data_IF_274160647426
#
_entry.id   IF_274160647426
#
_cell.length_a   1.000
_cell.length_b   1.000
_cell.length_c   1.000
_cell.angle_alpha   90.00
_cell.angle_beta   90.00
_cell.angle_gamma   90.00
#
_symmetry.space_group_name_H-M   'P 1'
#
loop_
_entity.id
_entity.type
_entity.pdbx_description
1 polymer ?
2 non-polymer ?
3 non-polymer ?
4 water ?
#
# COMPACT_ATOMS: atom_id res chain seq x y z
N UNK A 19 12.27 -18.05 1.49
CA UNK A 19 11.03 -18.87 1.44
C UNK A 19 10.57 -19.33 2.83
N UNK A 20 11.27 -20.30 3.42
CA UNK A 20 11.04 -20.69 4.81
C UNK A 20 12.34 -20.94 5.58
N UNK A 21 12.55 -20.14 6.62
CA UNK A 21 13.71 -20.28 7.48
C UNK A 21 13.75 -21.70 8.04
N UNK A 22 14.88 -22.39 7.89
CA UNK A 22 15.02 -23.77 8.38
C UNK A 22 14.59 -23.89 9.83
N UNK A 23 13.65 -24.79 10.10
CA UNK A 23 13.19 -25.04 11.45
C UNK A 23 12.07 -24.12 11.92
N UNK A 24 11.77 -23.07 11.17
CA UNK A 24 10.72 -22.10 11.58
C UNK A 24 9.31 -22.65 11.45
N UNK A 25 8.44 -22.28 12.38
CA UNK A 25 7.05 -22.72 12.33
C UNK A 25 6.17 -21.72 11.59
N UNK A 26 6.79 -20.69 11.00
CA UNK A 26 6.03 -19.68 10.28
C UNK A 26 6.61 -19.46 8.89
N UNK A 27 5.76 -19.10 7.94
CA UNK A 27 6.25 -18.72 6.63
C UNK A 27 5.42 -17.56 6.04
N UNK A 28 6.10 -16.70 5.31
CA UNK A 28 5.48 -15.50 4.75
C UNK A 28 4.46 -15.92 3.70
N UNK A 29 3.24 -15.38 3.78
CA UNK A 29 2.21 -15.63 2.78
C UNK A 29 2.37 -14.74 1.52
N UNK A 30 3.17 -15.20 0.56
CA UNK A 30 3.49 -14.41 -0.64
C UNK A 30 2.33 -14.25 -1.64
N UNK A 31 1.22 -14.93 -1.37
CA UNK A 31 0.01 -14.82 -2.17
C UNK A 31 -0.75 -13.49 -1.95
N UNK A 32 -0.46 -12.83 -0.83
CA UNK A 32 -1.06 -11.54 -0.51
C UNK A 32 -0.21 -10.44 -1.18
N UNK A 33 -0.36 -10.37 -2.50
CA UNK A 33 0.47 -9.51 -3.32
C UNK A 33 0.30 -8.01 -3.06
N UNK A 34 -0.84 -7.58 -2.53
CA UNK A 34 -0.92 -6.16 -2.12
C UNK A 34 0.17 -5.79 -1.07
N UNK A 35 0.54 -6.74 -0.21
CA UNK A 35 1.41 -6.46 0.92
C UNK A 35 2.79 -7.13 0.91
N UNK A 36 2.94 -8.20 0.14
CA UNK A 36 4.17 -8.98 0.07
C UNK A 36 4.66 -8.99 -1.38
N UNK A 37 5.85 -8.44 -1.59
CA UNK A 37 6.53 -8.48 -2.88
C UNK A 37 8.01 -8.70 -2.69
N UNK A 38 8.57 -9.61 -3.49
CA UNK A 38 9.98 -9.98 -3.43
C UNK A 38 10.40 -10.37 -2.00
N UNK A 39 9.48 -10.98 -1.25
CA UNK A 39 9.76 -11.37 0.12
C UNK A 39 9.81 -10.23 1.11
N UNK A 40 9.44 -9.03 0.66
CA UNK A 40 9.37 -7.86 1.52
C UNK A 40 7.92 -7.46 1.78
N UNK A 41 7.71 -6.73 2.88
CA UNK A 41 6.37 -6.30 3.21
C UNK A 41 6.15 -4.83 2.90
N UNK A 42 4.89 -4.51 2.61
CA UNK A 42 4.45 -3.13 2.38
C UNK A 42 3.11 -2.94 3.02
N UNK A 43 2.92 -1.78 3.64
CA UNK A 43 1.67 -1.44 4.31
C UNK A 43 1.33 0.01 3.97
N UNK A 44 0.10 0.22 3.53
CA UNK A 44 -0.40 1.54 3.16
C UNK A 44 -1.23 2.04 4.33
N UNK A 45 -0.83 3.15 4.93
CA UNK A 45 -1.56 3.67 6.10
C UNK A 45 -3.01 4.01 5.76
N UNK A 46 -3.29 4.27 4.48
CA UNK A 46 -4.70 4.44 4.06
C UNK A 46 -5.52 3.21 4.46
N UNK A 47 -4.96 2.04 4.16
CA UNK A 47 -5.58 0.74 4.45
C UNK A 47 -5.64 0.51 5.95
N UNK A 48 -4.57 0.89 6.65
CA UNK A 48 -4.56 0.78 8.12
C UNK A 48 -5.67 1.58 8.79
N UNK A 49 -5.84 2.82 8.37
CA UNK A 49 -6.87 3.65 8.96
C UNK A 49 -8.27 3.12 8.71
N UNK A 50 -8.46 2.34 7.64
CA UNK A 50 -9.72 1.65 7.38
C UNK A 50 -9.83 0.29 8.10
N UNK A 51 -8.84 -0.02 8.93
CA UNK A 51 -8.76 -1.31 9.59
C UNK A 51 -8.67 -2.52 8.68
N UNK A 52 -8.12 -2.34 7.48
CA UNK A 52 -7.99 -3.43 6.50
C UNK A 52 -6.75 -4.32 6.62
N UNK A 53 -5.80 -3.94 7.47
CA UNK A 53 -4.53 -4.68 7.53
C UNK A 53 -4.40 -5.40 8.87
N UNK A 54 -4.32 -6.73 8.78
CA UNK A 54 -4.01 -7.58 9.89
C UNK A 54 -2.70 -8.29 9.58
N UNK A 55 -1.59 -7.85 10.19
CA UNK A 55 -0.27 -8.42 9.88
C UNK A 55 -0.21 -9.93 10.07
N UNK A 56 -1.02 -10.46 10.98
CA UNK A 56 -1.03 -11.93 11.19
C UNK A 56 -1.51 -12.69 9.98
N UNK A 57 -2.26 -12.02 9.11
CA UNK A 57 -2.73 -12.70 7.91
C UNK A 57 -1.64 -12.80 6.84
N UNK A 58 -0.48 -12.19 7.09
CA UNK A 58 0.62 -12.21 6.12
C UNK A 58 1.55 -13.39 6.33
N UNK A 59 1.26 -14.20 7.35
CA UNK A 59 2.08 -15.39 7.58
C UNK A 59 1.24 -16.64 7.71
N UNK A 60 1.88 -17.79 7.46
CA UNK A 60 1.21 -19.07 7.64
C UNK A 60 1.92 -19.79 8.78
N UNK A 61 1.14 -20.23 9.76
CA UNK A 61 1.68 -20.87 10.96
C UNK A 61 1.34 -22.33 10.99
N UNK A 62 2.33 -23.11 11.40
CA UNK A 62 2.17 -24.52 11.71
C UNK A 62 1.22 -24.70 12.90
N UNK A 63 0.49 -25.82 12.89
CA UNK A 63 -0.38 -26.17 14.01
C UNK A 63 0.43 -26.21 15.31
N UNK A 64 -0.14 -25.67 16.38
CA UNK A 64 0.48 -25.68 17.68
C UNK A 64 1.31 -24.45 17.98
N UNK A 65 1.43 -23.54 17.01
CA UNK A 65 2.21 -22.32 17.21
C UNK A 65 1.38 -21.06 17.00
N UNK A 66 1.71 -20.00 17.73
CA UNK A 66 1.09 -18.70 17.50
C UNK A 66 2.16 -17.66 17.20
N UNK A 67 1.74 -16.50 16.68
CA UNK A 67 2.68 -15.43 16.34
C UNK A 67 2.17 -14.14 16.92
N UNK A 68 3.10 -13.29 17.37
CA UNK A 68 2.76 -11.93 17.78
C UNK A 68 3.68 -11.04 16.96
N UNK A 69 3.11 -10.05 16.28
CA UNK A 69 3.96 -9.18 15.45
C UNK A 69 4.48 -7.98 16.21
N UNK A 70 5.63 -7.46 15.77
CA UNK A 70 6.19 -6.28 16.40
C UNK A 70 6.79 -5.51 15.27
N UNK A 71 6.46 -4.23 15.21
CA UNK A 71 7.09 -3.31 14.26
C UNK A 71 8.19 -2.56 15.00
N UNK A 72 9.26 -2.24 14.28
CA UNK A 72 10.26 -1.33 14.80
C UNK A 72 10.39 -0.22 13.77
N UNK A 73 10.23 1.01 14.22
CA UNK A 73 10.35 2.18 13.36
C UNK A 73 10.92 3.31 14.18
N UNK A 74 11.97 3.96 13.68
CA UNK A 74 12.64 4.97 14.47
C UNK A 74 13.21 4.34 15.74
N UNK A 75 12.88 4.93 16.89
CA UNK A 75 13.34 4.43 18.19
C UNK A 75 12.22 3.74 18.95
N UNK A 76 11.19 3.31 18.22
CA UNK A 76 10.02 2.72 18.90
C UNK A 76 9.63 1.32 18.40
N UNK A 77 9.13 0.49 19.31
CA UNK A 77 8.43 -0.73 18.92
C UNK A 77 6.93 -0.50 18.96
N UNK A 78 6.20 -1.15 18.06
CA UNK A 78 4.75 -1.05 18.02
C UNK A 78 4.18 -2.43 17.92
N UNK A 79 3.23 -2.71 18.80
CA UNK A 79 2.53 -3.99 18.83
C UNK A 79 1.17 -3.98 18.16
N UNK A 80 0.75 -2.82 17.65
CA UNK A 80 -0.57 -2.69 17.02
C UNK A 80 -0.36 -1.91 15.73
N UNK A 81 -0.69 -2.52 14.60
CA UNK A 81 -0.54 -1.86 13.30
C UNK A 81 -1.20 -0.45 13.27
N UNK A 82 -2.29 -0.28 14.02
CA UNK A 82 -2.98 1.02 14.10
C UNK A 82 -2.12 2.16 14.68
N UNK A 83 -1.00 1.82 15.34
CA UNK A 83 -0.07 2.83 15.84
C UNK A 83 0.91 3.39 14.80
N UNK A 84 1.02 2.74 13.64
CA UNK A 84 1.89 3.25 12.58
C UNK A 84 1.31 4.57 12.07
N UNK A 85 2.13 5.61 12.06
CA UNK A 85 1.62 6.95 11.70
C UNK A 85 2.57 7.69 10.77
N UNK A 86 3.74 7.12 10.55
CA UNK A 86 4.75 7.77 9.72
C UNK A 86 5.17 6.83 8.62
N UNK A 87 5.45 7.37 7.43
CA UNK A 87 5.93 6.55 6.32
C UNK A 87 7.45 6.42 6.31
N UNK A 88 7.95 5.47 5.54
CA UNK A 88 9.37 5.23 5.50
C UNK A 88 9.67 3.76 5.74
N UNK A 89 10.95 3.48 5.92
CA UNK A 89 11.45 2.13 6.12
C UNK A 89 11.32 1.74 7.61
N UNK A 90 11.03 0.47 7.84
CA UNK A 90 10.81 -0.02 9.20
C UNK A 90 11.07 -1.52 9.12
N UNK A 91 10.75 -2.24 10.20
CA UNK A 91 10.80 -3.68 10.13
C UNK A 91 9.54 -4.25 10.76
N UNK A 92 9.26 -5.47 10.33
CA UNK A 92 8.12 -6.25 10.78
C UNK A 92 8.71 -7.60 11.21
N UNK A 93 8.42 -8.01 12.44
CA UNK A 93 8.94 -9.28 12.95
C UNK A 93 7.78 -10.07 13.53
N UNK A 94 7.77 -11.38 13.29
CA UNK A 94 6.80 -12.26 13.90
C UNK A 94 7.59 -13.08 14.92
N UNK A 95 7.22 -12.94 16.17
CA UNK A 95 7.80 -13.77 17.23
C UNK A 95 6.88 -14.98 17.36
N UNK A 96 7.46 -16.18 17.36
CA UNK A 96 6.70 -17.41 17.27
C UNK A 96 6.76 -18.10 18.66
N UNK A 97 5.61 -18.55 19.13
CA UNK A 97 5.46 -19.13 20.47
C UNK A 97 4.82 -20.52 20.41
N UNK A 98 5.30 -21.44 21.26
CA UNK A 98 4.63 -22.72 21.44
C UNK A 98 3.40 -22.59 22.32
N UNK A 99 2.72 -23.72 22.52
CA UNK A 99 1.49 -23.75 23.31
C UNK A 99 1.68 -23.27 24.74
N UNK A 100 2.91 -23.33 25.26
CA UNK A 100 3.12 -22.85 26.64
C UNK A 100 3.30 -21.33 26.74
N UNK A 101 3.23 -20.62 25.60
CA UNK A 101 3.34 -19.18 25.63
C UNK A 101 4.79 -18.73 25.59
N UNK A 102 5.72 -19.67 25.52
CA UNK A 102 7.14 -19.33 25.47
C UNK A 102 7.62 -19.35 23.99
N UNK A 103 8.67 -18.60 23.65
CA UNK A 103 9.21 -18.67 22.28
C UNK A 103 9.56 -20.11 21.88
N UNK A 104 9.27 -20.42 20.62
CA UNK A 104 9.71 -21.64 19.97
C UNK A 104 11.20 -21.54 19.73
N UNK A 105 11.94 -22.55 20.14
CA UNK A 105 13.37 -22.66 19.78
C UNK A 105 13.45 -23.70 18.69
N UNK A 106 14.13 -23.34 17.60
CA UNK A 106 14.20 -24.20 16.43
C UNK A 106 15.22 -25.31 16.64
N UNK A 107 15.18 -26.29 15.75
CA UNK A 107 16.14 -27.41 15.77
C UNK A 107 17.56 -26.89 15.92
N UNK A 108 17.89 -25.80 15.23
CA UNK A 108 19.25 -25.29 15.23
C UNK A 108 19.68 -24.53 16.50
N UNK A 109 18.81 -24.45 17.51
CA UNK A 109 19.17 -23.81 18.77
C UNK A 109 18.97 -22.29 18.84
N UNK A 110 18.26 -21.76 17.85
CA UNK A 110 17.94 -20.34 17.78
C UNK A 110 16.44 -20.11 17.93
N UNK A 111 16.10 -19.00 18.59
CA UNK A 111 14.71 -18.58 18.82
C UNK A 111 14.08 -18.36 17.46
N UNK A 112 12.85 -18.86 17.30
CA UNK A 112 12.10 -18.72 16.06
C UNK A 112 11.51 -17.32 15.93
N UNK A 113 12.16 -16.45 15.15
CA UNK A 113 11.54 -15.19 14.78
C UNK A 113 11.60 -15.03 13.26
N UNK A 114 10.62 -14.34 12.68
CA UNK A 114 10.63 -14.16 11.22
C UNK A 114 10.69 -12.68 10.97
N UNK A 115 11.82 -12.22 10.43
CA UNK A 115 12.07 -10.79 10.21
C UNK A 115 11.79 -10.47 8.76
N UNK A 116 11.05 -9.39 8.52
CA UNK A 116 10.67 -8.96 7.18
C UNK A 116 11.01 -7.46 7.01
N UNK A 117 11.72 -7.10 5.95
CA UNK A 117 11.90 -5.67 5.62
C UNK A 117 10.50 -5.10 5.31
N UNK A 118 10.25 -3.87 5.76
CA UNK A 118 8.92 -3.25 5.69
C UNK A 118 9.04 -1.85 5.07
N UNK A 119 8.15 -1.56 4.12
CA UNK A 119 8.02 -0.22 3.57
C UNK A 119 6.66 0.32 3.95
N UNK A 120 6.61 1.46 4.64
CA UNK A 120 5.32 2.02 5.00
C UNK A 120 5.08 3.21 4.07
N UNK A 121 3.89 3.29 3.51
CA UNK A 121 3.55 4.40 2.62
C UNK A 121 2.14 4.83 2.92
N UNK A 122 1.68 5.89 2.25
CA UNK A 122 0.35 6.38 2.54
C UNK A 122 -0.19 6.95 1.25
N UNK A 123 -1.20 6.28 0.69
CA UNK A 123 -1.83 6.76 -0.55
C UNK A 123 -2.99 7.77 -0.29
N UNK A 124 -3.20 8.16 0.96
CA UNK A 124 -4.36 8.99 1.32
C UNK A 124 -4.49 10.28 0.48
N UNK A 125 -3.41 11.05 0.40
CA UNK A 125 -3.49 12.33 -0.33
C UNK A 125 -3.65 12.10 -1.83
N UNK A 126 -2.90 11.13 -2.37
CA UNK A 126 -3.10 10.74 -3.76
C UNK A 126 -4.55 10.39 -4.02
N UNK A 127 -5.15 9.59 -3.14
CA UNK A 127 -6.53 9.16 -3.39
C UNK A 127 -7.51 10.34 -3.34
N UNK A 128 -7.28 11.27 -2.42
CA UNK A 128 -8.08 12.49 -2.35
C UNK A 128 -7.90 13.31 -3.61
N UNK A 129 -6.66 13.48 -4.03
CA UNK A 129 -6.37 14.21 -5.27
C UNK A 129 -7.08 13.59 -6.47
N UNK A 130 -7.00 12.28 -6.58
CA UNK A 130 -7.68 11.59 -7.65
C UNK A 130 -9.17 11.88 -7.65
N UNK A 131 -9.81 11.86 -6.47
CA UNK A 131 -11.26 12.11 -6.40
C UNK A 131 -11.58 13.56 -6.75
N UNK A 132 -10.69 14.47 -6.38
CA UNK A 132 -10.89 15.90 -6.72
C UNK A 132 -10.83 16.13 -8.23
N UNK A 133 -9.88 15.49 -8.91
CA UNK A 133 -9.76 15.64 -10.37
C UNK A 133 -10.94 14.94 -11.05
N UNK A 134 -11.34 13.78 -10.53
CA UNK A 134 -12.50 13.08 -11.06
C UNK A 134 -13.73 13.98 -11.01
N UNK A 135 -13.93 14.63 -9.86
CA UNK A 135 -15.10 15.48 -9.66
C UNK A 135 -15.05 16.65 -10.66
N UNK A 136 -13.89 17.27 -10.75
CA UNK A 136 -13.68 18.34 -11.72
C UNK A 136 -13.96 17.86 -13.16
N UNK A 137 -13.35 16.74 -13.54
CA UNK A 137 -13.46 16.23 -14.91
C UNK A 137 -14.92 15.96 -15.30
N UNK A 138 -15.76 15.60 -14.32
CA UNK A 138 -17.16 15.28 -14.59
C UNK A 138 -18.07 16.48 -14.84
N UNK A 139 -17.51 17.67 -14.66
CA UNK A 139 -18.26 18.90 -14.96
C UNK A 139 -18.57 18.95 -16.48
N UNK A 140 -19.83 19.10 -16.89
CA UNK A 140 -20.15 19.17 -18.32
C UNK A 140 -19.53 20.34 -19.06
N UNK A 141 -18.86 21.29 -18.39
CA UNK A 141 -18.21 22.37 -19.16
C UNK A 141 -16.99 21.89 -20.00
N UNK A 142 -16.44 20.72 -19.64
CA UNK A 142 -15.29 20.12 -20.32
C UNK A 142 -15.75 19.25 -21.48
N UNK A 143 -14.96 19.23 -22.56
CA UNK A 143 -15.28 18.33 -23.67
C UNK A 143 -15.36 16.89 -23.18
N UNK A 144 -16.25 16.11 -23.79
CA UNK A 144 -16.30 14.69 -23.43
C UNK A 144 -14.96 13.98 -23.74
N UNK A 145 -14.33 14.35 -24.84
CA UNK A 145 -13.08 13.71 -25.26
C UNK A 145 -11.96 13.96 -24.22
N UNK A 146 -11.85 15.19 -23.73
CA UNK A 146 -10.85 15.44 -22.68
C UNK A 146 -11.20 14.76 -21.33
N UNK A 147 -12.47 14.82 -20.95
CA UNK A 147 -12.92 14.13 -19.73
C UNK A 147 -12.49 12.66 -19.78
N UNK A 148 -12.76 12.02 -20.91
CA UNK A 148 -12.52 10.59 -21.04
C UNK A 148 -11.04 10.28 -20.93
N UNK A 149 -10.20 11.11 -21.55
CA UNK A 149 -8.76 10.88 -21.48
C UNK A 149 -8.26 11.04 -20.06
N UNK A 150 -8.77 12.06 -19.37
CA UNK A 150 -8.36 12.30 -17.98
C UNK A 150 -8.84 11.14 -17.07
N UNK A 151 -10.09 10.74 -17.22
CA UNK A 151 -10.60 9.64 -16.36
C UNK A 151 -9.87 8.34 -16.63
N UNK A 152 -9.46 8.12 -17.88
CA UNK A 152 -8.72 6.91 -18.21
C UNK A 152 -7.40 6.85 -17.43
N UNK A 153 -6.72 7.99 -17.37
CA UNK A 153 -5.45 8.06 -16.66
C UNK A 153 -5.64 7.89 -15.15
N UNK A 154 -6.66 8.54 -14.62
CA UNK A 154 -6.98 8.34 -13.20
C UNK A 154 -7.31 6.87 -12.88
N UNK A 155 -8.11 6.22 -13.73
CA UNK A 155 -8.44 4.81 -13.53
C UNK A 155 -7.23 3.90 -13.54
N UNK A 156 -6.27 4.20 -14.40
CA UNK A 156 -5.04 3.41 -14.48
C UNK A 156 -4.24 3.52 -13.16
N UNK A 157 -4.09 4.75 -12.68
CA UNK A 157 -3.43 4.99 -11.41
C UNK A 157 -4.18 4.33 -10.24
N UNK A 158 -5.50 4.49 -10.21
CA UNK A 158 -6.28 3.95 -9.10
C UNK A 158 -6.19 2.42 -9.06
N UNK A 159 -6.31 1.78 -10.22
CA UNK A 159 -6.16 0.31 -10.29
C UNK A 159 -4.80 -0.15 -9.75
N UNK A 160 -3.77 0.59 -10.12
CA UNK A 160 -2.39 0.31 -9.73
C UNK A 160 -2.20 0.40 -8.20
N UNK A 161 -2.66 1.48 -7.58
CA UNK A 161 -2.48 1.62 -6.14
C UNK A 161 -3.43 0.71 -5.36
N UNK A 162 -4.54 0.30 -5.97
CA UNK A 162 -5.46 -0.61 -5.28
C UNK A 162 -4.83 -1.99 -5.20
N UNK A 163 -4.08 -2.33 -6.22
CA UNK A 163 -3.58 -3.71 -6.35
C UNK A 163 -2.13 -3.92 -5.95
N UNK A 164 -1.31 -2.88 -6.04
CA UNK A 164 0.15 -3.06 -6.02
C UNK A 164 0.78 -2.18 -4.96
N UNK A 165 1.74 -2.73 -4.20
CA UNK A 165 2.41 -1.94 -3.17
C UNK A 165 3.35 -0.91 -3.79
N UNK A 166 3.54 0.21 -3.11
CA UNK A 166 4.40 1.28 -3.60
C UNK A 166 5.34 1.78 -2.50
N UNK A 167 6.39 2.51 -2.88
CA UNK A 167 7.07 3.40 -1.93
C UNK A 167 6.39 4.76 -1.89
N UNK A 168 6.64 5.53 -0.83
CA UNK A 168 6.12 6.92 -0.78
C UNK A 168 6.63 7.83 -1.92
N UNK A 169 7.88 7.60 -2.33
CA UNK A 169 8.43 8.31 -3.48
C UNK A 169 7.56 8.06 -4.71
N UNK A 170 7.20 6.79 -4.92
CA UNK A 170 6.33 6.45 -6.04
C UNK A 170 4.95 7.12 -5.90
N UNK A 171 4.33 7.03 -4.72
CA UNK A 171 3.08 7.76 -4.45
C UNK A 171 3.19 9.25 -4.83
N UNK A 172 4.22 9.93 -4.34
CA UNK A 172 4.40 11.35 -4.61
C UNK A 172 4.54 11.63 -6.11
N UNK A 173 5.22 10.74 -6.83
CA UNK A 173 5.33 10.89 -8.28
C UNK A 173 3.96 10.74 -8.98
N UNK A 174 3.10 9.88 -8.44
CA UNK A 174 1.76 9.70 -9.02
C UNK A 174 0.87 10.93 -8.75
N UNK A 175 1.12 11.64 -7.65
CA UNK A 175 0.38 12.86 -7.37
C UNK A 175 0.67 13.88 -8.47
N UNK A 176 1.95 13.97 -8.85
CA UNK A 176 2.38 14.82 -9.94
C UNK A 176 1.72 14.38 -11.25
N UNK A 177 1.72 13.07 -11.54
CA UNK A 177 1.02 12.58 -12.73
C UNK A 177 -0.46 13.01 -12.76
N UNK A 178 -1.11 12.98 -11.59
CA UNK A 178 -2.55 13.30 -11.48
C UNK A 178 -2.74 14.80 -11.74
N UNK A 179 -1.86 15.63 -11.18
CA UNK A 179 -1.91 17.07 -11.44
C UNK A 179 -1.76 17.39 -12.91
N UNK A 180 -0.84 16.67 -13.57
CA UNK A 180 -0.61 16.80 -15.01
C UNK A 180 -1.79 16.33 -15.86
N UNK A 181 -2.38 15.18 -15.52
CA UNK A 181 -3.61 14.72 -16.17
C UNK A 181 -4.73 15.78 -16.14
N UNK A 182 -4.91 16.41 -15.00
CA UNK A 182 -5.97 17.42 -14.86
C UNK A 182 -5.78 18.56 -15.85
N UNK A 183 -4.54 18.88 -16.17
CA UNK A 183 -4.27 19.93 -17.17
C UNK A 183 -4.68 19.56 -18.59
N UNK A 184 -5.05 18.29 -18.83
CA UNK A 184 -5.53 17.90 -20.14
C UNK A 184 -7.01 18.25 -20.40
N UNK A 185 -7.73 18.68 -19.38
CA UNK A 185 -9.14 19.03 -19.56
C UNK A 185 -9.19 20.25 -20.49
N UNK A 186 -10.13 20.20 -21.42
CA UNK A 186 -10.30 21.30 -22.40
C UNK A 186 -11.72 21.78 -22.30
N UNK A 187 -11.92 23.09 -22.17
CA UNK A 187 -13.29 23.62 -22.16
C UNK A 187 -14.00 23.45 -23.50
N UNK A 188 -15.27 23.04 -23.46
CA UNK A 188 -16.11 23.04 -24.65
C UNK A 188 -16.08 24.45 -25.30
N UNK A 189 -16.04 25.49 -24.48
CA UNK A 189 -15.96 26.89 -24.97
C UNK A 189 -14.71 27.05 -25.86
N UNK A 190 -13.56 26.60 -25.37
CA UNK A 190 -12.30 26.66 -26.13
C UNK A 190 -12.37 25.83 -27.40
N UNK A 191 -12.90 24.60 -27.30
CA UNK A 191 -13.02 23.69 -28.45
C UNK A 191 -13.96 24.25 -29.52
N UNK A 192 -15.02 24.92 -29.09
CA UNK A 192 -16.00 25.48 -30.03
C UNK A 192 -15.37 26.64 -30.84
N UNK A 193 -14.44 27.37 -30.21
CA UNK A 193 -13.79 28.50 -30.87
C UNK A 193 -12.54 28.13 -31.70
N UNK A 194 -11.95 26.96 -31.43
CA UNK A 194 -10.92 26.39 -32.30
C UNK A 194 -11.56 25.86 -33.59
N UNK A 195 -12.79 25.37 -33.46
CA UNK A 195 -13.56 24.87 -34.60
C UNK A 195 -14.08 25.98 -35.53
N UNK A 196 -13.84 27.24 -35.18
CA UNK A 196 -14.30 28.37 -36.01
C UNK A 196 -13.32 28.78 -37.11
N UNK A 197 -13.87 29.30 -38.20
CA UNK A 197 -13.10 29.65 -39.40
C UNK A 197 -13.38 31.07 -39.91
N UNK A 198 -12.31 31.80 -40.21
CA UNK A 198 -12.44 33.16 -40.73
C UNK A 198 -12.24 33.20 -42.25
X LIG B 1 -2.06 -22.82 24.10
X LIG B 1 -2.34 -21.38 25.16
X LIG B 1 -2.03 -20.06 24.44
X LIG B 1 -2.67 -20.01 23.18
X LIG B 1 -0.52 -19.91 24.32
X LIG B 1 -0.09 -19.30 25.51
X LIG B 1 -0.02 -19.11 23.11
X LIG B 1 0.86 -20.12 21.86
X LIG C 1 17.08 -15.28 15.49
X LIG C 1 18.47 -15.28 15.78
X LIG C 1 16.62 -16.23 14.37
X LIG C 1 16.71 -17.57 14.79
X LIG C 1 17.35 -16.09 13.04
X LIG C 1 16.69 -16.89 12.06
X LIG D 1 -9.59 20.38 -8.24
X LIG D 1 -9.11 21.32 -9.16
X LIG D 1 -8.46 19.96 -7.30
X LIG D 1 -7.66 21.07 -6.95
X LIG D 1 -7.65 18.90 -8.03
X LIG D 1 -6.42 19.45 -8.46
#
# INVERSE_FOLDING_TARGET
MASMTGGQQMGRGSIVAASTIPGSAATLNTSITKNIQNGNAYIDLYDVKLGKIDPLQLIVLEQGFTAKYVFRQGTKYYGDVSQLQSTGRASLTYNIFGEDGLPHVKTDGQIDIVSVALTIYDSTTLRDKIEEVRTNANDPKWTEESRTEVLTGLDTIKTDIDNNPKTQTDIDSKIVEVNELEKLLVLKLAAALEHHHHHH
DTU S1 C1 C2 O2 C3 O3 C4 S4
GOL C1 O1 C2 O2 C3 O3
GOL C1 O1 C2 O2 C3 O3
#
